data_IF_310586845160
#
_entry.id   IF_310586845160
#
_cell.length_a   1.000
_cell.length_b   1.000
_cell.length_c   1.000
_cell.angle_alpha   90.00
_cell.angle_beta   90.00
_cell.angle_gamma   90.00
#
_symmetry.space_group_name_H-M   'P 1'
#
loop_
_entity.id
_entity.type
_entity.pdbx_description
1 polymer ?
#
# COMPACT_ATOMS: atom_id res chain seq x y z
N UNK A 1 -1.59 4.47 11.03
CA UNK A 1 -0.25 5.24 10.84
C UNK A 1 0.36 4.74 9.55
N UNK A 2 0.45 5.42 8.37
CA UNK A 2 0.99 4.09 7.37
C UNK A 2 2.90 4.24 7.87
N UNK A 3 3.22 3.07 7.42
CA UNK A 3 4.77 3.07 8.01
C UNK A 3 5.54 2.42 6.66
N UNK A 4 6.80 2.39 6.35
CA UNK A 4 7.25 1.36 5.45
C UNK A 4 8.01 0.40 6.16
N UNK A 5 9.14 -0.22 5.11
CA UNK A 5 10.00 -1.15 5.77
C UNK A 5 11.27 -0.26 6.10
N UNK A 6 11.67 0.63 5.11
CA UNK A 6 12.44 1.32 4.97
C UNK A 6 13.41 0.82 4.17
N UNK A 7 14.63 1.08 3.88
CA UNK A 7 15.50 0.32 2.89
C UNK A 7 16.40 0.03 3.33
N UNK A 8 17.38 -1.04 2.65
CA UNK A 8 18.44 -1.69 3.03
C UNK A 8 19.68 -1.41 1.68
N UNK A 9 20.89 -1.46 1.69
CA UNK A 9 21.59 -1.33 0.92
C UNK A 9 21.70 -2.83 0.06
N UNK A 10 22.14 -2.44 -1.36
CA UNK A 10 21.61 -3.81 -2.12
C UNK A 10 23.02 -5.01 -1.91
N UNK A 11 24.21 -4.84 -0.90
CA UNK A 11 24.64 -5.88 -0.95
C UNK A 11 24.82 -6.33 0.82
N UNK A 12 23.84 -6.10 1.08
CA UNK A 12 23.33 -6.47 2.41
C UNK A 12 21.87 -7.97 1.76
N UNK A 13 22.57 -8.54 2.68
CA UNK A 13 21.37 -9.99 2.47
C UNK A 13 20.13 -9.55 2.70
N UNK A 14 18.95 -9.98 1.64
CA UNK A 14 17.75 -10.11 2.28
C UNK A 14 17.11 -10.67 3.54
N UNK A 15 17.32 -11.78 4.04
CA UNK A 15 17.01 -12.38 5.15
C UNK A 15 17.37 -11.99 6.18
N UNK A 16 18.56 -10.73 6.27
CA UNK A 16 18.96 -10.15 7.31
C UNK A 16 18.61 -8.91 7.60
N UNK A 17 18.15 -8.27 6.54
CA UNK A 17 17.51 -6.83 6.41
C UNK A 17 15.91 -7.09 7.03
N UNK A 18 15.18 -8.18 6.06
CA UNK A 18 14.01 -8.89 6.78
C UNK A 18 13.93 -8.92 8.31
N UNK A 19 14.86 -9.36 9.15
CA UNK A 19 15.22 -9.71 10.37
C UNK A 19 15.13 -8.41 10.94
N UNK A 20 15.90 -7.65 10.81
CA UNK A 20 16.25 -6.05 11.13
C UNK A 20 15.06 -5.59 11.04
N UNK A 21 14.36 -5.53 9.61
CA UNK A 21 12.76 -4.72 10.11
C UNK A 21 11.73 -5.62 10.88
N UNK A 22 11.63 -6.56 10.90
CA UNK A 22 10.73 -7.41 11.67
C UNK A 22 11.04 -7.62 13.26
N UNK A 23 12.32 -7.19 13.83
CA UNK A 23 12.76 -6.67 15.30
C UNK A 23 12.02 -5.34 15.42
N UNK A 24 12.50 -4.11 14.39
CA UNK A 24 12.00 -3.04 14.25
C UNK A 24 10.54 -2.59 14.46
N UNK A 25 10.12 -3.70 13.47
CA UNK A 25 7.95 -3.28 14.17
C UNK A 25 7.93 -4.20 14.98
N UNK A 26 8.67 -5.10 15.48
CA UNK A 26 7.98 -5.57 17.11
C UNK A 26 8.70 -4.69 18.12
N UNK A 27 8.92 -3.90 18.34
CA UNK A 27 9.70 -2.97 18.83
C UNK A 27 8.35 -1.49 19.07
N UNK A 28 8.25 -1.33 17.79
CA UNK A 28 7.21 -0.45 17.84
C UNK A 28 5.30 -0.61 17.36
N UNK A 29 5.87 -1.68 17.54
CA UNK A 29 4.29 -2.37 17.96
C UNK A 29 4.07 -2.04 19.17
N UNK A 30 4.58 -2.36 20.34
CA UNK A 30 4.48 -2.61 22.09
C UNK A 30 4.12 -1.03 22.35
N UNK A 31 4.43 0.09 21.22
CA UNK A 31 4.02 1.24 21.59
C UNK A 31 2.85 1.62 20.82
N UNK A 32 2.13 0.85 19.83
CA UNK A 32 1.39 1.40 18.76
C UNK A 32 0.49 0.88 19.76
N UNK A 33 0.49 -0.68 20.17
CA UNK A 33 -0.43 -1.27 21.09
C UNK A 33 -0.92 -0.78 22.38
N UNK A 34 -0.42 0.08 22.85
CA UNK A 34 -0.26 0.71 23.99
C UNK A 34 -1.06 1.69 23.99
N UNK A 35 -1.32 2.40 22.72
CA UNK A 35 -1.35 4.18 22.61
C UNK A 35 -2.96 3.76 21.64
N UNK A 36 -2.74 2.53 21.32
CA UNK A 36 -4.56 2.06 20.42
C UNK A 36 -4.07 2.43 19.08
N UNK A 37 -3.23 2.62 18.63
CA UNK A 37 -2.45 2.79 16.96
C UNK A 37 -2.61 1.96 16.27
N UNK A 38 -3.12 1.87 15.23
CA UNK A 38 -3.08 0.83 13.86
C UNK A 38 -1.70 1.12 12.97
N UNK A 39 -0.90 0.40 12.71
CA UNK A 39 0.29 0.73 12.01
C UNK A 39 0.49 -0.09 10.45
N UNK A 40 -0.23 0.61 9.22
CA UNK A 40 -0.88 0.27 7.87
C UNK A 40 0.92 0.19 7.42
N UNK A 41 1.15 -1.03 7.04
CA UNK A 41 2.43 -1.33 6.51
C UNK A 41 2.54 -1.50 4.95
N UNK A 42 3.49 -0.37 4.35
CA UNK A 42 3.02 -0.43 2.89
C UNK A 42 4.19 -1.35 2.14
N UNK A 43 3.69 -1.68 1.43
CA UNK A 43 5.20 -2.59 0.83
C UNK A 43 5.82 -1.50 -0.70
N UNK A 44 7.27 -1.42 -0.84
CA UNK A 44 7.76 -0.34 -1.83
C UNK A 44 8.09 -1.45 -2.80
N UNK A 45 7.99 -0.64 -3.80
CA UNK A 45 8.61 -1.53 -5.59
C UNK A 45 9.71 -2.06 -4.97
N UNK A 46 10.21 -3.03 -6.00
CA UNK A 46 11.46 -3.71 -6.41
C UNK A 46 12.37 -2.68 -6.59
N UNK A 47 12.24 -1.54 -6.94
CA UNK A 47 13.16 -0.31 -7.05
C UNK A 47 13.89 0.14 -6.24
N UNK A 48 12.99 0.41 -5.63
CA UNK A 48 13.32 1.03 -3.77
C UNK A 48 13.83 0.27 -2.72
N UNK A 49 13.17 -0.89 -2.71
CA UNK A 49 13.71 -1.84 -1.03
C UNK A 49 13.99 -3.42 -2.04
N UNK A 50 14.48 -4.68 -1.10
CA UNK A 50 14.42 -5.80 -1.40
C UNK A 50 13.78 -6.33 -0.22
N UNK A 51 13.09 -5.52 0.66
CA UNK A 51 12.82 -6.16 2.03
C UNK A 51 11.39 -6.68 2.38
N UNK A 52 10.72 -6.11 1.20
CA UNK A 52 8.72 -6.48 1.52
C UNK A 52 8.14 -5.05 -0.14
N UNK A 53 8.33 -6.04 -1.11
CA UNK A 53 7.20 -5.87 -2.71
C UNK A 53 6.29 -6.41 -3.00
N UNK A 54 5.77 -7.38 -2.08
CA UNK A 54 4.89 -8.26 -2.77
C UNK A 54 4.15 -9.13 -1.67
N UNK A 55 2.89 -9.48 -1.79
CA UNK A 55 1.78 -9.90 -0.41
C UNK A 55 1.81 -10.71 -0.14
N UNK A 56 2.86 -11.99 -0.94
CA UNK A 56 3.44 -12.81 0.51
C UNK A 56 4.72 -12.45 1.05
N UNK A 57 4.85 -11.84 1.11
CA UNK A 57 6.58 -11.38 1.55
C UNK A 57 6.11 -10.22 2.92
N UNK A 58 4.64 -9.25 2.37
CA UNK A 58 4.15 -8.74 3.71
C UNK A 58 3.26 -9.37 4.31
N UNK A 59 2.82 -10.35 4.03
CA UNK A 59 2.04 -11.79 5.09
C UNK A 59 3.04 -11.87 5.78
N UNK A 60 3.89 -12.39 5.45
CA UNK A 60 5.04 -12.96 6.48
C UNK A 60 5.19 -12.37 7.31
N UNK A 61 5.67 -11.16 7.26
CA UNK A 61 6.24 -9.66 7.92
C UNK A 61 5.40 -9.22 9.02
N UNK A 62 4.08 -9.50 8.64
CA UNK A 62 2.97 -9.15 9.67
C UNK A 62 3.12 -10.55 10.60
N UNK A 63 3.38 -12.04 9.92
CA UNK A 63 3.08 -13.15 10.79
C UNK A 63 4.44 -13.00 11.62
N UNK A 64 5.27 -12.39 10.96
CA UNK A 64 6.69 -12.66 12.09
C UNK A 64 6.64 -11.67 13.33
N UNK A 65 5.83 -10.60 12.87
CA UNK A 65 6.17 -9.55 13.99
C UNK A 65 5.09 -10.05 15.27
N UNK A 66 3.81 -10.63 14.36
CA UNK A 66 2.70 -11.26 15.13
C UNK A 66 1.56 -10.53 16.02
N UNK A 67 2.04 -9.17 15.71
CA UNK A 67 0.98 -7.95 16.66
C UNK A 67 -0.36 -7.34 16.02
N UNK A 68 -1.32 -7.53 16.70
CA UNK A 68 -2.32 -6.94 16.21
C UNK A 68 -2.68 -5.32 15.84
N UNK A 69 -1.70 -4.75 16.16
CA UNK A 69 -2.04 -3.15 15.69
C UNK A 69 -0.68 -3.52 14.13
N UNK A 70 -0.15 -4.06 14.05
CA UNK A 70 0.89 -4.30 12.51
C UNK A 70 -0.29 -4.95 11.81
N UNK A 71 -0.74 -4.15 10.70
CA UNK A 71 -1.90 -4.43 9.39
C UNK A 71 -0.69 -4.43 8.25
N UNK A 72 -1.33 -4.70 7.18
CA UNK A 72 -0.76 -4.19 5.68
C UNK A 72 -1.25 -2.80 5.00
N UNK A 73 -0.74 -2.41 3.65
CA UNK A 73 -1.74 -1.66 3.15
C UNK A 73 -1.21 -1.96 1.77
N UNK A 74 -2.75 -1.51 0.46
CA UNK A 74 -2.42 -1.83 -0.56
C UNK A 74 -2.00 -0.87 -1.30
N UNK A 75 -1.45 -0.26 -2.10
CA UNK A 75 -1.27 0.87 -2.89
C UNK A 75 -1.47 0.40 -4.86
N UNK A 76 -2.13 0.76 -5.42
CA UNK A 76 -2.94 0.00 -6.76
C UNK A 76 -1.69 0.53 -7.52
N UNK A 77 -0.64 1.34 -7.38
CA UNK A 77 -0.02 1.68 -8.31
C UNK A 77 1.77 1.09 -8.05
N UNK A 78 1.96 0.74 -6.60
CA UNK A 78 3.12 0.23 -6.36
C UNK A 78 3.09 -1.24 -6.88
N UNK A 79 1.76 -2.26 -6.54
CA UNK A 79 1.73 -3.45 -6.94
C UNK A 79 1.36 -3.70 -8.44
N UNK A 80 1.00 -2.46 -9.36
CA UNK A 80 1.32 -2.56 -10.69
C UNK A 80 2.64 -2.56 -11.08
N UNK A 81 3.25 -1.57 -10.79
CA UNK A 81 4.76 -1.54 -10.92
C UNK A 81 5.50 -2.22 -10.59
N UNK A 82 5.60 -2.73 -9.52
CA UNK A 82 5.85 -4.30 -8.82
C UNK A 82 5.78 -5.32 -9.54
N UNK A 83 4.58 -5.62 -10.42
CA UNK A 83 4.07 -6.63 -11.22
C UNK A 83 4.75 -8.02 -10.86
N UNK A 84 4.78 -8.00 -9.82
CA UNK A 84 4.17 -9.67 -8.99
C UNK A 84 2.72 -10.19 -9.14
N UNK A 85 2.35 -8.94 -8.21
CA UNK A 85 0.75 -9.53 -7.91
C UNK A 85 -0.41 -8.50 -9.13
N UNK A 86 -1.65 -9.06 -9.27
CA UNK A 86 -2.44 -8.50 -9.56
C UNK A 86 -2.95 -7.55 -7.94
N UNK A 87 -3.86 -6.53 -8.05
CA UNK A 87 -4.45 -5.99 -6.98
C UNK A 87 -5.63 -7.07 -6.38
N UNK A 88 -6.61 -7.82 -7.08
CA UNK A 88 -6.89 -9.14 -6.49
C UNK A 88 -6.05 -10.06 -6.27
N UNK A 89 -5.22 -10.42 -6.41
CA UNK A 89 -4.25 -11.51 -6.11
C UNK A 89 -3.68 -10.88 -4.63
N UNK A 90 -2.77 -9.95 -4.63
CA UNK A 90 -2.73 -9.31 -3.70
C UNK A 90 -3.54 -9.04 -2.33
N UNK A 91 -4.80 -8.57 -2.25
CA UNK A 91 -5.76 -8.28 -1.45
C UNK A 91 -6.10 -10.01 -0.87
N UNK A 92 -5.98 -11.02 -2.17
CA UNK A 92 -6.35 -12.40 -1.77
C UNK A 92 -5.59 -12.66 -0.54
N UNK A 93 -4.11 -12.66 -0.90
CA UNK A 93 -3.06 -13.23 0.05
C UNK A 93 -3.05 -12.81 1.11
N UNK A 94 -3.36 -11.12 0.97
CA UNK A 94 -3.27 -10.60 2.38
C UNK A 94 -4.43 -11.28 3.35
N UNK A 95 -5.50 -10.98 2.57
CA UNK A 95 -7.03 -11.28 3.72
C UNK A 95 -7.50 -10.07 4.43
N UNK A 96 -8.71 -9.98 4.52
CA UNK A 96 -9.22 -8.60 4.85
C UNK A 96 -8.87 -8.55 6.36
N UNK A 97 -8.69 -9.78 7.31
CA UNK A 97 -8.09 -8.81 8.31
C UNK A 97 -6.90 -8.47 8.54
N UNK A 98 -6.12 -8.42 7.88
CA UNK A 98 -4.70 -8.23 7.83
C UNK A 98 -4.82 -6.35 6.76
N UNK A 99 -5.58 -6.38 5.77
CA UNK A 99 -5.80 -5.27 4.95
C UNK A 99 -6.31 -4.19 6.27
N UNK A 100 -5.44 -2.89 6.53
CA UNK A 100 -5.73 -2.03 7.53
C UNK A 100 -6.35 -0.41 6.63
N UNK A 101 -5.46 -0.43 5.63
CA UNK A 101 -5.64 0.87 4.82
C UNK A 101 -5.59 0.56 2.74
N UNK A 102 -5.83 1.20 2.06
CA UNK A 102 -5.02 1.59 0.72
C UNK A 102 -5.44 2.88 0.28
N UNK A 103 -4.02 2.63 -0.52
CA UNK A 103 -3.41 3.83 -1.42
C UNK A 103 -4.37 3.53 -3.07
N UNK A 104 -4.65 4.56 -3.12
CA UNK A 104 -6.21 4.32 -4.58
C UNK A 104 -5.79 5.15 -5.58
N UNK A 105 -4.65 5.30 -6.30
CA UNK A 105 -4.00 6.38 -7.60
C UNK A 105 -4.33 5.72 -8.62
N UNK A 106 -3.86 6.36 -9.60
CA UNK A 106 -3.55 5.51 -11.22
C UNK A 106 -2.40 5.77 -11.30
N UNK A 107 -1.35 5.06 -12.29
CA UNK A 107 -0.19 5.13 -13.09
C UNK A 107 0.10 4.45 -14.26
N UNK A 108 1.02 4.46 -14.76
CA UNK A 108 1.74 4.25 -15.88
C UNK A 108 2.51 2.68 -16.07
N UNK A 109 2.78 1.94 -15.49
CA UNK A 109 2.64 1.88 -13.93
C UNK A 109 3.57 2.51 -13.10
N UNK A 110 3.32 3.04 -11.89
CA UNK A 110 4.45 4.57 -11.73
C UNK A 110 3.45 5.57 -11.67
N UNK A 111 4.20 6.66 -10.79
CA UNK A 111 3.57 7.79 -11.25
C UNK A 111 2.98 8.22 -10.20
N UNK A 112 1.86 7.73 -9.40
CA UNK A 112 1.14 7.91 -8.56
C UNK A 112 0.20 9.22 -8.78
N UNK A 113 -0.97 8.79 -9.69
CA UNK A 113 -1.32 9.57 -10.71
C UNK A 113 -3.03 10.23 -10.31
N UNK A 114 -3.20 11.03 -10.48
CA UNK A 114 -5.41 11.22 -10.60
C UNK A 114 -5.91 10.44 -11.21
N UNK A 115 -6.94 9.55 -10.93
CA UNK A 115 -7.30 8.37 -11.16
C UNK A 115 -8.31 8.67 -12.59
N UNK A 116 -7.54 8.02 -13.65
CA UNK A 116 -8.70 8.38 -14.99
C UNK A 116 -7.02 9.24 -16.02
N UNK A 117 -6.15 9.60 -15.08
CA UNK A 117 -4.78 9.86 -15.95
C UNK A 117 -3.48 8.93 -16.13
N UNK A 118 -4.11 7.55 -15.86
CA UNK A 118 -3.28 6.62 -16.30
C UNK A 118 -3.74 5.66 -16.60
N UNK A 119 -3.34 4.57 -16.42
CA UNK A 119 -3.91 3.52 -17.34
C UNK A 119 -4.24 2.22 -17.05
N UNK A 120 -4.38 1.93 -15.07
CA UNK A 120 -4.32 1.10 -14.27
C UNK A 120 -6.07 0.75 -14.33
N UNK A 121 -6.70 -0.66 -14.12
CA UNK A 121 -7.87 -1.26 -14.30
C UNK A 121 -8.35 -0.36 -12.89
N UNK A 122 -8.93 0.69 -12.49
CA UNK A 122 -9.36 0.70 -10.99
C UNK A 122 -10.84 0.48 -10.52
N UNK A 123 -11.35 0.33 -11.72
CA UNK A 123 -13.08 -0.07 -11.83
C UNK A 123 -12.91 -1.52 -10.94
N UNK A 124 -11.69 -2.32 -11.85
CA UNK A 124 -11.60 -3.70 -11.06
C UNK A 124 -11.08 -3.55 -9.85
N UNK A 125 -9.92 -3.03 -9.80
CA UNK A 125 -9.73 -2.45 -8.48
C UNK A 125 -11.02 -2.24 -7.08
N UNK A 126 -11.82 -0.82 -7.59
CA UNK A 126 -13.21 -1.05 -6.80
C UNK A 126 -14.14 -2.55 -6.45
N UNK A 127 -14.05 -3.01 -7.25
CA UNK A 127 -14.88 -4.40 -7.56
C UNK A 127 -14.27 -5.31 -6.90
N UNK A 128 -12.72 -5.68 -6.48
CA UNK A 128 -12.09 -6.41 -5.71
C UNK A 128 -12.75 -5.78 -4.48
N UNK A 129 -12.14 -4.53 -3.81
CA UNK A 129 -12.54 -3.73 -2.43
C UNK A 129 -14.13 -4.80 -1.82
N UNK A 130 -15.06 -3.96 -3.01
CA UNK A 130 -16.03 -4.28 -2.82
C UNK A 130 -16.40 -6.12 -2.66
N UNK A 131 -16.29 -6.67 -3.16
CA UNK A 131 -16.07 -8.41 -3.14
C UNK A 131 -15.47 -8.64 -1.94
N UNK A 132 -14.55 -8.30 -1.62
CA UNK A 132 -13.72 -8.06 0.07
C UNK A 132 -14.47 -8.16 1.24
N UNK A 133 -15.71 -6.88 1.04
CA UNK A 133 -16.49 -6.12 1.94
C UNK A 133 -15.44 -5.22 2.48
N UNK A 134 -14.29 -4.75 1.81
CA UNK A 134 -13.53 -3.59 2.51
C UNK A 134 -14.68 -1.76 2.95
N UNK A 135 -13.88 -2.14 4.25
CA UNK A 135 -14.50 -0.66 4.65
C UNK A 135 -13.68 0.50 5.29
N UNK A 136 -12.66 0.41 4.93
CA UNK A 136 -11.60 1.20 5.28
C UNK A 136 -11.62 2.17 4.06
N UNK A 137 -10.55 3.12 4.72
CA UNK A 137 -10.78 4.17 3.31
C UNK A 137 -9.75 4.00 2.38
N UNK A 138 -10.15 5.00 1.22
CA UNK A 138 -9.57 4.66 0.56
C UNK A 138 -8.47 6.64 0.07
N UNK A 139 -7.02 6.12 0.46
CA UNK A 139 -6.73 6.89 0.35
C UNK A 139 -5.90 7.97 -1.37
N UNK A 140 -5.97 8.61 -1.53
CA UNK A 140 -5.17 9.68 -2.72
C UNK A 140 -3.48 10.60 -2.40
N UNK A 141 -2.86 9.06 -2.38
CA UNK A 141 -1.64 9.40 -3.08
C UNK A 141 -0.63 9.89 -4.13
N UNK A 142 -1.74 10.90 -4.63
CA UNK A 142 -0.66 11.24 -5.40
C UNK A 142 0.13 12.68 -5.79
N UNK A 143 1.39 11.81 -6.19
CA UNK A 143 2.76 12.07 -6.14
C UNK A 143 3.16 13.12 -7.10
N UNK A 144 2.57 12.65 -8.79
CA UNK A 144 3.79 13.45 -9.81
C UNK A 144 3.97 14.63 -10.37
N UNK A 145 4.71 14.60 -10.45
CA UNK A 145 5.05 16.92 -10.38
C UNK A 145 4.42 17.37 -11.54
N UNK A 146 4.02 16.87 -12.49
CA UNK A 146 2.58 17.67 -13.15
C UNK A 146 1.49 18.15 -12.21
N UNK A 147 1.15 17.79 -10.87
CA UNK A 147 0.05 18.69 -10.33
C UNK A 147 0.60 19.40 -9.57
N UNK A 148 1.62 19.39 -9.50
CA UNK A 148 2.69 20.29 -8.64
C UNK A 148 1.86 22.15 -8.76
N UNK A 149 2.10 22.68 -10.18
CA UNK A 149 0.99 23.58 -10.16
C UNK A 149 0.18 23.95 -9.95
N UNK A 150 -1.09 23.05 -10.05
CA UNK A 150 -2.38 23.25 -10.13
C UNK A 150 -2.27 22.15 -8.87
N UNK A 151 -2.44 21.79 -7.27
CA UNK A 151 -2.93 20.58 -6.93
C UNK A 151 -4.20 20.69 -6.85
N UNK A 152 -4.71 21.95 -6.74
CA UNK A 152 -6.22 21.95 -6.01
C UNK A 152 -7.68 21.33 -7.57
N UNK A 153 -6.65 21.22 -8.95
CA UNK A 153 -7.09 20.33 -10.35
C UNK A 153 -7.17 19.39 -9.58
N UNK A 154 -6.30 19.08 -9.62
CA UNK A 154 -5.98 17.37 -9.38
C UNK A 154 -6.73 17.10 -8.54
N UNK A 155 -6.78 17.05 -7.04
CA UNK A 155 -7.84 16.72 -5.95
C UNK A 155 -9.08 16.92 -6.53
N UNK A 156 -9.55 17.85 -7.58
CA UNK A 156 -11.21 18.13 -7.75
C UNK A 156 -11.31 16.93 -8.99
N UNK A 157 -10.51 16.66 -9.64
CA UNK A 157 -10.80 15.71 -10.52
C UNK A 157 -10.59 14.07 -10.16
N UNK A 158 -9.90 14.08 -9.19
CA UNK A 158 -9.97 12.96 -8.35
C UNK A 158 -10.93 12.92 -7.47
N UNK A 159 -11.37 13.92 -6.96
CA UNK A 159 -12.63 13.51 -5.82
C UNK A 159 -13.41 13.73 -7.44
N UNK A 160 -13.77 13.68 -8.11
CA UNK A 160 -15.30 13.85 -9.34
C UNK A 160 -15.15 12.50 -9.80
N UNK A 161 -14.06 11.58 -10.01
CA UNK A 161 -13.35 10.21 -10.31
C UNK A 161 -14.62 9.26 -9.57
N UNK A 162 -14.17 9.63 -8.08
CA UNK A 162 -14.74 8.76 -7.01
C UNK A 162 -16.53 8.77 -6.86
N UNK A 163 -16.40 10.30 -6.93
CA UNK A 163 -18.41 10.38 -6.69
C UNK A 163 -19.07 10.04 -7.56
N UNK A 164 -18.46 9.65 -9.12
CA UNK A 164 -18.92 8.68 -10.32
C UNK A 164 -19.39 7.73 -10.01
N UNK A 165 -18.44 7.10 -9.05
CA UNK A 165 -18.39 5.86 -8.95
C UNK A 165 -18.84 4.82 -7.64
N UNK A 166 -18.30 5.76 -6.42
CA UNK A 166 -18.48 5.49 -5.53
C UNK A 166 -19.80 6.16 -4.86
N UNK A 167 -20.20 7.53 -4.98
CA UNK A 167 -21.12 7.64 -4.95
C UNK A 167 -22.75 7.09 -4.27
#
# INVERSE_FOLDING_TARGET
>A
MVVSTGFAYLDVDGEDAFKWAADSFSQICRKAESEGVTLALEPFTKYSTHICNEASQLLRLLRTVGSPALKGLGDTDVIATTGVDTFETFIGILGRENLAHVHFVDGNPGGHLVPGDGNLNLDQALHTLEAFDYKGYLGLEILDRRYVMNPEDAMRRALAWYSERIG
#
